data_IF_256488717411
#
_entry.id   IF_256488717411
#
_cell.length_a   1.000
_cell.length_b   1.000
_cell.length_c   1.000
_cell.angle_alpha   90.00
_cell.angle_beta   90.00
_cell.angle_gamma   90.00
#
_symmetry.space_group_name_H-M   'P 1'
#
loop_
_entity.id
_entity.type
_entity.pdbx_description
1 polymer ?
#
# COMPACT_ATOMS: atom_id res chain seq x y z
N UNK A 1 21.96 -4.23 -12.61
CA UNK A 1 21.45 -4.38 -12.14
C UNK A 1 21.83 -3.39 -11.12
N UNK A 2 21.15 -2.29 -10.37
CA UNK A 2 21.84 -0.94 -10.11
C UNK A 2 21.68 -1.56 -8.17
N UNK A 3 22.51 -1.36 -7.48
CA UNK A 3 22.76 -1.83 -6.04
C UNK A 3 22.12 -0.92 -5.17
N UNK A 4 21.19 -0.25 -5.29
CA UNK A 4 20.62 0.85 -4.88
C UNK A 4 19.04 0.88 -4.56
N UNK A 5 19.23 -0.73 -4.83
CA UNK A 5 17.16 -1.26 -5.21
C UNK A 5 17.36 -2.40 -4.13
N UNK A 6 18.10 -2.01 -2.92
CA UNK A 6 17.31 -3.36 -1.88
C UNK A 6 16.41 -2.93 -1.06
N UNK A 7 15.50 -4.02 -0.88
CA UNK A 7 13.94 -4.05 -0.28
C UNK A 7 14.19 -3.09 0.79
N UNK A 8 13.42 -2.09 1.52
CA UNK A 8 13.50 -1.62 2.75
C UNK A 8 13.28 -2.92 4.10
N UNK A 9 14.43 -2.70 4.90
CA UNK A 9 14.64 -4.08 5.39
C UNK A 9 13.47 -3.81 6.87
N UNK A 10 12.20 -4.74 6.96
CA UNK A 10 10.99 -4.71 7.49
C UNK A 10 11.57 -5.78 8.92
N UNK A 11 11.08 -5.25 9.81
CA UNK A 11 11.60 -5.58 11.46
C UNK A 11 10.45 -6.59 12.05
N UNK A 12 9.25 -6.97 10.98
CA UNK A 12 7.98 -8.18 11.08
C UNK A 12 8.16 -9.09 9.88
N UNK A 13 7.85 -10.13 10.85
CA UNK A 13 7.97 -11.69 9.97
C UNK A 13 6.77 -11.26 8.93
N UNK A 14 6.76 -11.04 7.68
CA UNK A 14 5.86 -11.07 6.22
C UNK A 14 5.61 -12.48 5.61
N UNK A 15 6.40 -12.87 6.05
CA UNK A 15 6.18 -14.93 5.78
C UNK A 15 4.75 -15.32 4.73
N UNK A 16 4.13 -14.78 5.92
CA UNK A 16 2.29 -15.02 5.60
C UNK A 16 2.11 -14.64 4.13
N UNK A 17 2.79 -13.01 3.90
CA UNK A 17 2.29 -12.82 2.35
C UNK A 17 3.15 -13.30 1.54
N UNK A 18 3.70 -14.49 1.76
CA UNK A 18 4.58 -14.51 0.39
C UNK A 18 4.48 -15.68 -0.18
N UNK A 19 3.26 -16.50 0.43
CA UNK A 19 3.17 -17.64 -0.51
C UNK A 19 1.36 -17.83 -0.57
N UNK A 20 0.98 -18.99 -1.56
CA UNK A 20 -0.14 -18.94 -1.63
C UNK A 20 -0.71 -20.19 -0.69
N UNK A 21 -2.10 -19.67 -0.38
CA UNK A 21 -2.72 -20.38 0.38
C UNK A 21 -2.99 -22.20 0.08
N UNK A 22 -2.69 -23.05 0.34
CA UNK A 22 -2.30 -24.08 -0.21
C UNK A 22 -2.79 -25.29 0.92
N UNK A 23 -4.21 -25.82 0.86
CA UNK A 23 -4.60 -26.99 1.43
C UNK A 23 -4.53 -28.32 1.06
N UNK A 24 -2.95 -29.03 1.07
CA UNK A 24 -2.78 -30.22 0.32
C UNK A 24 -2.78 -29.78 -1.26
N UNK A 25 -3.92 -30.17 -2.26
CA UNK A 25 -3.07 -29.83 -3.71
C UNK A 25 -4.37 -28.62 -4.10
N UNK A 26 -5.07 -27.89 -2.70
CA UNK A 26 -6.16 -27.10 -3.03
C UNK A 26 -5.55 -25.92 -2.56
N UNK A 27 -5.40 -24.92 -4.04
CA UNK A 27 -4.77 -23.55 -3.81
C UNK A 27 -6.41 -22.68 -3.77
N UNK A 28 -6.15 -21.39 -2.08
CA UNK A 28 -7.40 -21.01 -2.27
C UNK A 28 -7.66 -19.37 -2.87
N UNK A 29 -5.85 -19.77 -2.46
CA UNK A 29 -5.35 -17.98 -3.17
C UNK A 29 -4.31 -17.77 -1.97
N UNK A 30 -3.20 -17.09 -2.29
CA UNK A 30 -2.51 -16.25 -1.01
C UNK A 30 -3.18 -15.41 -0.13
N UNK A 31 -3.01 -15.02 0.74
CA UNK A 31 -3.33 -13.83 1.60
C UNK A 31 -1.99 -12.57 1.17
N UNK A 32 -2.87 -12.03 0.11
CA UNK A 32 -1.80 -11.20 -0.64
C UNK A 32 -1.49 -11.48 -1.75
N UNK A 33 -2.62 -12.02 -2.66
CA UNK A 33 -2.54 -12.26 -4.05
C UNK A 33 -3.88 -11.25 -4.30
N UNK A 34 -3.69 -9.89 -4.56
CA UNK A 34 -3.65 -8.99 -5.01
C UNK A 34 -4.13 -9.21 -6.17
N UNK A 35 -5.75 -8.89 -7.17
CA UNK A 35 -5.37 -8.39 -8.66
C UNK A 35 -4.21 -6.99 -9.27
N UNK A 36 -3.90 -6.45 -8.16
CA UNK A 36 -3.25 -5.48 -8.35
C UNK A 36 -1.69 -6.02 -7.97
N UNK A 37 -0.75 -5.97 -9.09
CA UNK A 37 0.44 -6.50 -9.24
C UNK A 37 1.16 -5.72 -7.55
N UNK A 38 2.21 -6.41 -7.41
CA UNK A 38 2.92 -6.38 -6.16
C UNK A 38 4.08 -5.07 -6.43
N UNK A 39 4.22 -4.01 -5.45
CA UNK A 39 5.22 -3.16 -5.73
C UNK A 39 6.71 -3.98 -6.33
N UNK A 40 7.55 -3.47 -6.83
CA UNK A 40 8.66 -4.04 -7.23
C UNK A 40 9.44 -4.56 -6.20
N UNK A 41 9.38 -3.31 -4.98
CA UNK A 41 10.74 -3.99 -3.79
C UNK A 41 9.43 -3.95 -2.67
N UNK A 42 9.93 -5.15 -1.45
CA UNK A 42 9.79 -4.90 -0.47
C UNK A 42 9.49 -6.72 0.13
N UNK A 43 9.31 -7.33 -0.90
CA UNK A 43 8.80 -9.11 -0.94
C UNK A 43 7.29 -8.94 -0.59
N UNK A 44 7.68 -9.94 0.88
CA UNK A 44 6.02 -10.15 1.52
C UNK A 44 5.23 -8.79 2.03
N UNK A 45 6.29 -7.94 2.47
CA UNK A 45 5.70 -6.73 2.94
C UNK A 45 5.22 -6.14 1.78
N UNK A 46 6.11 -6.05 0.71
CA UNK A 46 5.47 -5.51 -0.45
C UNK A 46 3.80 -6.29 -0.63
N UNK A 47 3.53 -7.12 -1.07
CA UNK A 47 2.66 -7.86 -1.22
C UNK A 47 1.02 -7.65 -0.18
N UNK A 48 1.69 -7.31 0.90
CA UNK A 48 1.01 -6.95 1.82
C UNK A 48 0.17 -5.41 2.07
N UNK A 49 0.75 -5.23 1.54
CA UNK A 49 0.82 -3.39 0.79
C UNK A 49 -0.33 -3.26 -0.49
N UNK A 50 0.03 -4.59 -1.37
CA UNK A 50 -0.70 -4.59 -2.14
C UNK A 50 -2.69 -4.87 -2.35
N UNK A 51 -2.74 -5.41 -1.13
CA UNK A 51 -4.22 -6.18 -0.79
C UNK A 51 -5.33 -5.14 -1.41
N UNK A 52 -4.69 -3.88 -1.10
CA UNK A 52 -5.89 -3.03 -1.84
C UNK A 52 -6.39 -2.73 -3.05
N UNK A 53 -7.41 -3.56 -3.21
CA UNK A 53 -8.13 -3.77 -4.70
C UNK A 53 -8.52 -2.32 -5.33
N UNK A 54 -8.56 -1.23 -4.55
CA UNK A 54 -8.60 0.03 -5.17
C UNK A 54 -10.54 0.07 -5.74
N UNK A 55 -11.17 -0.57 -4.60
CA UNK A 55 -12.66 -0.98 -4.55
C UNK A 55 -13.18 0.62 -3.83
N UNK A 56 -12.54 1.33 -3.08
CA UNK A 56 -12.41 2.22 -2.30
C UNK A 56 -14.01 2.05 -1.33
N UNK A 57 -14.29 0.93 -0.94
CA UNK A 57 -15.25 0.28 -0.56
C UNK A 57 -14.97 1.38 1.62
N UNK A 58 -13.66 2.17 1.93
CA UNK A 58 -13.16 2.48 2.74
C UNK A 58 -13.87 3.49 2.74
N UNK A 59 -14.08 4.58 1.59
CA UNK A 59 -15.01 5.80 1.80
C UNK A 59 -16.43 6.00 1.68
N UNK A 60 -17.29 4.69 2.14
CA UNK A 60 -18.45 4.56 2.21
C UNK A 60 -18.74 5.48 3.55
N UNK A 61 -19.94 6.04 3.38
CA UNK A 61 -20.68 6.61 5.11
C UNK A 61 -21.24 5.92 5.60
N UNK A 62 -22.08 4.56 4.71
CA UNK A 62 -22.59 3.75 5.80
C UNK A 62 -21.76 2.63 7.27
N UNK A 63 -22.44 2.16 7.90
CA UNK A 63 -22.07 1.73 9.07
C UNK A 63 -20.44 0.37 8.84
N UNK A 64 -19.91 0.34 9.43
CA UNK A 64 -19.03 -0.88 8.79
C UNK A 64 -17.77 -0.47 8.57
N UNK A 65 -17.27 0.68 8.10
CA UNK A 65 -16.20 1.32 7.17
C UNK A 65 -15.40 2.20 8.29
N UNK A 66 -14.17 1.95 8.09
CA UNK A 66 -12.77 2.02 8.96
C UNK A 66 -12.15 3.42 9.16
N UNK A 67 -12.82 4.20 8.34
CA UNK A 67 -11.68 5.71 8.49
C UNK A 67 -12.67 6.84 9.24
N UNK A 68 -12.25 6.95 10.35
CA UNK A 68 -13.35 7.92 10.68
C UNK A 68 -12.38 8.84 10.59
N UNK A 69 -10.87 9.66 10.30
CA UNK A 69 -10.70 10.84 9.40
C UNK A 69 -11.30 11.29 8.27
N UNK A 70 -11.17 10.27 7.52
CA UNK A 70 -11.97 10.71 6.18
C UNK A 70 -13.92 10.92 6.42
N UNK A 71 -14.43 10.04 7.42
CA UNK A 71 -15.87 11.25 7.66
C UNK A 71 -15.93 11.92 8.18
N UNK A 72 -15.17 12.55 8.65
CA UNK A 72 -15.04 13.99 9.37
C UNK A 72 -14.77 14.85 8.49
N UNK A 73 -13.61 14.56 7.41
CA UNK A 73 -12.74 15.43 6.23
C UNK A 73 -13.49 15.60 4.77
N UNK A 74 -13.91 14.11 4.27
CA UNK A 74 -14.30 13.90 3.54
C UNK A 74 -13.06 13.98 2.74
N UNK A 75 -11.78 14.35 2.69
CA UNK A 75 -10.61 14.33 2.10
C UNK A 75 -10.34 13.24 1.74
N UNK A 76 -10.26 12.85 0.84
CA UNK A 76 -9.57 11.27 0.44
C UNK A 76 -7.99 11.05 0.91
N UNK A 77 -7.11 11.89 1.25
CA UNK A 77 -6.28 11.71 1.93
C UNK A 77 -5.93 11.08 3.33
N UNK A 78 -7.19 11.22 4.08
CA UNK A 78 -7.39 10.84 4.99
C UNK A 78 -8.56 9.45 4.83
N UNK A 79 -8.38 8.75 4.21
CA UNK A 79 -9.21 7.28 3.27
C UNK A 79 -7.86 6.51 3.95
N UNK A 80 -8.13 5.25 4.05
CA UNK A 80 -7.47 4.36 3.70
C UNK A 80 -6.81 4.05 2.51
N UNK A 81 -7.74 3.73 1.68
CA UNK A 81 -7.11 4.08 0.05
C UNK A 81 -6.24 4.80 -0.36
N UNK A 82 -6.08 6.28 -0.03
CA UNK A 82 -5.09 6.99 -0.16
C UNK A 82 -3.80 6.85 0.74
N UNK A 83 -3.73 6.09 1.83
CA UNK A 83 -2.86 5.29 2.84
C UNK A 83 -2.16 4.20 1.77
N UNK A 84 -3.06 3.44 1.00
CA UNK A 84 -2.29 2.39 0.51
C UNK A 84 -1.86 2.25 -0.48
N UNK A 85 -2.10 3.83 -1.34
CA UNK A 85 -1.59 3.90 -3.00
C UNK A 85 -0.71 4.69 -2.74
N UNK A 86 -0.30 5.53 -1.41
CA UNK A 86 0.75 6.09 -1.21
C UNK A 86 2.01 5.28 -1.01
N UNK A 87 1.49 4.26 0.43
CA UNK A 87 2.26 3.08 0.41
C UNK A 87 2.93 2.18 -0.91
N UNK A 88 2.04 1.93 -1.77
CA UNK A 88 2.24 1.14 -3.28
C UNK A 88 3.52 1.89 -3.64
N UNK A 89 3.04 3.36 -4.11
CA UNK A 89 4.26 4.22 -4.72
C UNK A 89 5.40 4.46 -3.98
N UNK A 90 5.57 4.63 -2.60
CA UNK A 90 6.66 4.80 -1.85
C UNK A 90 7.50 3.28 -2.39
N UNK A 91 7.41 2.04 -2.06
CA UNK A 91 7.75 0.83 -2.26
C UNK A 91 7.98 0.70 -4.42
N UNK A 92 7.34 1.17 -5.13
CA UNK A 92 7.91 1.57 -6.14
C UNK A 92 8.83 2.53 -6.75
N UNK A 93 9.31 3.32 -5.47
CA UNK A 93 10.58 4.02 -5.98
C UNK A 93 9.98 5.47 -6.02
N UNK A 94 8.82 5.73 -5.98
CA UNK A 94 8.50 6.88 -6.82
C UNK A 94 8.53 8.42 -6.01
N UNK A 95 9.12 8.01 -4.62
CA UNK A 95 9.60 8.97 -3.87
C UNK A 95 11.34 8.65 -3.10
N UNK A 96 11.99 8.60 -4.65
CA UNK A 96 13.10 8.07 -3.87
C UNK A 96 13.93 6.81 -2.92
N UNK A 97 15.22 7.58 -2.39
CA UNK A 97 15.72 6.33 -1.85
C UNK A 97 15.38 6.34 -0.30
N UNK A 98 14.86 6.83 0.14
CA UNK A 98 14.36 7.44 1.30
C UNK A 98 13.13 7.56 1.69
N UNK A 99 11.90 7.10 1.57
CA UNK A 99 10.68 7.91 1.11
C UNK A 99 9.99 7.74 2.32
N UNK A 100 10.63 7.01 3.67
CA UNK A 100 9.96 6.95 5.09
C UNK A 100 11.03 8.11 5.91
N UNK A 101 12.02 8.35 5.64
CA UNK A 101 13.15 8.99 6.07
C UNK A 101 12.93 10.36 6.66
N UNK A 102 12.24 11.16 5.80
CA UNK A 102 12.02 12.22 5.74
C UNK A 102 11.20 13.14 6.61
N UNK A 103 11.36 13.83 7.52
CA UNK A 103 10.00 14.65 8.45
C UNK A 103 9.91 15.79 7.26
N UNK A 104 10.20 16.44 6.43
CA UNK A 104 10.45 17.38 5.41
C UNK A 104 8.66 17.52 4.80
N UNK A 105 8.22 18.42 5.34
CA UNK A 105 6.46 18.69 4.36
C UNK A 105 6.45 18.99 3.36
N UNK A 106 7.40 18.82 2.66
CA UNK A 106 7.44 19.34 0.88
C UNK A 106 7.32 18.86 0.05
N UNK A 107 7.81 17.05 0.62
CA UNK A 107 7.26 16.10 -1.01
C UNK A 107 5.89 15.63 -0.74
N UNK A 108 5.65 15.45 0.49
CA UNK A 108 4.19 14.71 1.05
C UNK A 108 2.91 15.68 0.32
N UNK A 109 3.33 17.25 0.25
CA UNK A 109 2.25 17.91 0.19
C UNK A 109 1.94 17.83 -1.55
N UNK A 110 3.11 17.69 -2.30
CA UNK A 110 3.34 17.77 -3.40
C UNK A 110 2.45 16.45 -4.27
N UNK A 111 2.24 15.03 -3.69
CA UNK A 111 1.33 14.42 -3.61
C UNK A 111 -0.13 14.51 -4.10
N UNK A 112 -0.54 15.28 -3.65
CA UNK A 112 -1.94 15.42 -3.72
C UNK A 112 -2.73 16.25 -4.91
N UNK A 113 -1.63 16.84 -5.88
CA UNK A 113 -1.97 17.45 -7.26
C UNK A 113 -1.88 15.84 -8.11
N UNK A 114 -0.88 15.33 -7.96
CA UNK A 114 -0.10 14.08 -8.99
C UNK A 114 -0.64 12.68 -8.89
N UNK A 115 -1.81 12.39 -7.81
CA UNK A 115 -2.57 11.09 -7.78
C UNK A 115 -3.87 10.97 -8.15
N UNK A 116 -4.44 12.22 -7.75
CA UNK A 116 -6.15 12.30 -8.16
C UNK A 116 -6.34 12.08 -9.57
N UNK A 117 -6.73 11.53 -10.89
CA UNK A 117 -7.34 11.49 -11.82
C UNK A 117 -8.58 12.81 -11.98
N UNK A 118 -7.67 13.52 -12.94
CA UNK A 118 -8.61 14.36 -13.78
C UNK A 118 -9.89 14.19 -14.49
#
# INVERSE_FOLDING_TARGET
MNENNSPPKTKLDWSAYEGYGSFGSFDFGGFGESAAAAPATGDGYAKAAAVCMGKRHCQKKEQGVMCPSFRVTDDEKHSTHHRAVTLKAALDGKYGAHPFLEHDSGSASNLFYNLTPK
#
